data_IF_796664346288
#
_entry.id   IF_796664346288
#
_cell.length_a   1.000
_cell.length_b   1.000
_cell.length_c   1.000
_cell.angle_alpha   90.00
_cell.angle_beta   90.00
_cell.angle_gamma   90.00
#
_symmetry.space_group_name_H-M   'P 1'
#
loop_
_entity.id
_entity.type
_entity.pdbx_description
1 polymer ?
#
# COMPACT_ATOMS: atom_id res chain seq x y z
N UNK A 1 9.09 9.06 21.31
CA UNK A 1 8.11 7.29 21.38
C UNK A 1 8.65 6.58 19.97
N UNK A 2 9.42 5.09 20.02
CA UNK A 2 9.51 4.71 18.81
C UNK A 2 8.29 4.92 17.61
N UNK A 3 9.18 5.00 16.42
CA UNK A 3 8.33 5.16 15.20
C UNK A 3 7.57 3.68 14.99
N UNK A 4 7.96 2.42 15.20
CA UNK A 4 6.99 1.43 14.98
C UNK A 4 5.66 1.09 15.95
N UNK A 5 6.50 2.23 17.39
CA UNK A 5 5.39 1.96 18.24
C UNK A 5 3.81 2.85 18.03
N UNK A 6 4.66 4.06 17.47
CA UNK A 6 3.55 4.55 16.89
C UNK A 6 2.27 4.03 16.11
N UNK A 7 2.26 3.38 15.54
CA UNK A 7 1.79 2.33 14.73
C UNK A 7 0.30 2.03 15.17
N UNK A 8 0.18 1.41 16.60
CA UNK A 8 -0.93 1.54 17.21
C UNK A 8 -2.34 2.38 17.35
N UNK A 9 -1.45 4.00 16.82
CA UNK A 9 -2.15 4.99 17.35
C UNK A 9 -1.90 5.64 16.28
N UNK A 10 -1.66 5.54 15.06
CA UNK A 10 -1.78 6.13 13.76
C UNK A 10 -2.91 6.79 13.51
N UNK A 11 -3.83 5.85 13.35
CA UNK A 11 -4.91 5.70 12.71
C UNK A 11 -6.17 5.00 13.21
N UNK A 12 -6.93 5.32 13.36
CA UNK A 12 -8.55 4.28 13.44
C UNK A 12 -8.71 3.13 11.99
N UNK A 13 -7.95 2.22 12.43
CA UNK A 13 -8.44 1.36 11.23
C UNK A 13 -9.05 0.25 12.27
N UNK A 14 -10.18 0.12 12.00
CA UNK A 14 -11.41 -1.12 12.30
C UNK A 14 -10.52 -2.32 12.42
N UNK A 15 -10.63 -3.23 13.05
CA UNK A 15 -10.27 -4.87 12.94
C UNK A 15 -10.34 -5.28 11.87
N UNK A 16 -12.08 -4.89 11.81
CA UNK A 16 -12.51 -5.79 10.58
C UNK A 16 -12.22 -5.14 9.33
N UNK A 17 -11.99 -3.90 9.48
CA UNK A 17 -11.14 -3.46 7.82
C UNK A 17 -10.13 -3.81 7.47
N UNK A 18 -9.21 -4.60 8.52
CA UNK A 18 -7.91 -5.05 8.37
C UNK A 18 -8.09 -6.56 7.80
N UNK A 19 -8.88 -7.27 8.83
CA UNK A 19 -8.61 -8.35 8.05
C UNK A 19 -9.56 -8.37 6.48
N UNK A 20 -10.53 -7.63 6.38
CA UNK A 20 -11.31 -7.69 4.95
C UNK A 20 -10.25 -7.44 3.84
N UNK A 21 -9.43 -6.09 3.91
CA UNK A 21 -8.35 -6.60 3.18
C UNK A 21 -7.16 -7.66 3.00
N UNK A 22 -7.25 -8.33 4.19
CA UNK A 22 -6.37 -9.39 3.93
C UNK A 22 -7.06 -10.25 3.33
N UNK A 23 -8.62 -10.39 3.80
CA UNK A 23 -8.95 -11.30 2.74
C UNK A 23 -9.10 -11.01 0.62
N UNK A 24 -9.24 -9.43 0.91
CA UNK A 24 -9.14 -9.00 -0.25
C UNK A 24 -7.69 -9.83 -1.23
N UNK A 25 -6.69 -9.60 -0.47
CA UNK A 25 -5.92 -9.83 -1.10
C UNK A 25 -5.35 -11.30 -1.70
N UNK A 26 -5.66 -12.03 -0.69
CA UNK A 26 -5.99 -13.51 -0.60
C UNK A 26 -6.50 -14.23 -2.22
N UNK A 27 -7.75 -12.95 -2.21
CA UNK A 27 -8.99 -13.65 -3.37
C UNK A 27 -8.41 -13.22 -4.39
N UNK A 28 -7.32 -12.24 -5.08
CA UNK A 28 -7.19 -12.67 -6.50
C UNK A 28 -5.75 -13.63 -6.97
N UNK A 29 -5.04 -14.08 -6.46
CA UNK A 29 -4.42 -15.34 -6.46
C UNK A 29 -4.97 -16.71 -6.63
N UNK A 30 -5.69 -16.23 -5.51
CA UNK A 30 -7.09 -17.78 -5.69
C UNK A 30 -7.70 -17.66 -6.34
N UNK A 31 -8.57 -16.52 -6.89
CA UNK A 31 -9.28 -16.79 -8.28
C UNK A 31 -8.35 -16.69 -9.56
N UNK A 32 -7.21 -16.19 -9.78
CA UNK A 32 -6.40 -16.13 -11.05
C UNK A 32 -6.13 -17.91 -11.20
N UNK A 33 -5.83 -18.75 -9.84
CA UNK A 33 -5.14 -19.90 -9.72
C UNK A 33 -6.60 -21.19 -9.75
N UNK A 34 -8.04 -20.91 -9.85
CA UNK A 34 -9.04 -21.38 -10.37
C UNK A 34 -9.03 -22.28 -9.33
N UNK A 35 -10.58 -23.38 -9.90
CA UNK A 35 -10.99 -24.45 -8.88
C UNK A 35 -9.62 -25.79 -9.48
N UNK A 36 -8.42 -25.76 -8.61
CA UNK A 36 -7.80 -26.71 -8.30
C UNK A 36 -7.39 -26.82 -6.71
N UNK A 37 -6.65 -28.52 -6.42
CA UNK A 37 -6.66 -28.64 -5.02
C UNK A 37 -5.03 -27.74 -5.02
N UNK A 38 -5.57 -27.07 -3.68
CA UNK A 38 -4.04 -26.26 -3.04
C UNK A 38 -2.93 -26.90 -2.24
N UNK A 39 -1.92 -27.22 -3.03
CA UNK A 39 -0.56 -27.41 -2.56
C UNK A 39 -0.10 -26.33 -1.51
N UNK A 40 1.46 -26.77 -1.29
CA UNK A 40 2.09 -25.59 -0.59
C UNK A 40 2.98 -25.04 -0.99
N UNK A 41 2.80 -24.72 -2.40
CA UNK A 41 3.38 -23.49 -3.36
C UNK A 41 2.14 -22.50 -3.27
N UNK A 42 0.86 -23.07 -3.82
CA UNK A 42 -0.08 -22.05 -3.86
C UNK A 42 -0.86 -21.25 -2.52
N UNK A 43 -0.32 -22.10 -1.18
CA UNK A 43 -0.74 -21.17 -0.17
C UNK A 43 0.91 -20.36 -0.38
N UNK A 44 2.19 -20.72 -0.49
CA UNK A 44 3.09 -19.85 -0.16
C UNK A 44 2.55 -18.38 -1.35
N UNK A 45 2.64 -18.84 -2.08
CA UNK A 45 1.97 -17.37 -3.10
C UNK A 45 0.82 -16.53 -2.27
N UNK A 46 -0.08 -17.26 -1.94
CA UNK A 46 -1.36 -16.48 -1.11
C UNK A 46 -0.89 -15.77 -0.25
N UNK A 47 -0.04 -16.33 0.56
CA UNK A 47 0.95 -15.29 1.82
C UNK A 47 1.77 -14.76 1.69
N UNK A 48 2.48 -14.83 0.59
CA UNK A 48 2.98 -13.92 0.13
C UNK A 48 2.58 -13.11 -0.47
N UNK A 49 1.87 -12.73 -1.17
CA UNK A 49 0.90 -11.86 -1.99
C UNK A 49 0.16 -11.01 -1.05
N UNK A 50 -0.36 -11.67 0.16
CA UNK A 50 -0.99 -10.90 1.24
C UNK A 50 -0.15 -10.04 1.73
N UNK A 51 1.09 -10.49 2.16
CA UNK A 51 2.22 -9.63 2.57
C UNK A 51 3.43 -8.80 2.11
N UNK A 52 3.12 -8.83 0.62
CA UNK A 52 3.17 -8.00 -0.58
C UNK A 52 2.46 -6.86 -0.20
N UNK A 53 1.22 -6.46 -0.73
CA UNK A 53 0.08 -5.71 -1.39
C UNK A 53 -0.15 -5.12 0.38
N UNK A 54 -0.60 -6.07 1.72
CA UNK A 54 -0.50 -5.20 2.56
C UNK A 54 0.50 -4.18 3.12
N UNK A 55 1.88 -4.73 2.85
CA UNK A 55 2.90 -3.66 3.24
C UNK A 55 2.51 -2.29 2.47
N UNK A 56 2.39 -2.85 0.79
CA UNK A 56 2.77 -1.39 -0.10
C UNK A 56 1.37 -0.80 0.31
N UNK A 57 -0.05 -1.13 0.91
CA UNK A 57 -1.28 -0.73 1.45
C UNK A 57 -0.52 0.41 2.34
N UNK A 58 -0.01 -0.32 3.48
CA UNK A 58 0.55 0.81 4.82
C UNK A 58 1.31 2.03 4.21
N UNK A 59 3.00 1.29 3.12
CA UNK A 59 3.71 2.09 2.92
C UNK A 59 2.59 3.30 2.26
N UNK A 60 2.04 2.96 1.03
CA UNK A 60 0.57 4.14 0.36
C UNK A 60 0.25 5.05 1.63
N UNK A 61 -0.13 4.75 2.43
CA UNK A 61 -1.13 5.72 3.95
C UNK A 61 -0.22 6.15 4.68
N UNK A 62 1.54 5.72 4.35
CA UNK A 62 2.69 6.73 5.32
C UNK A 62 3.10 7.60 4.72
N UNK A 63 3.24 7.39 3.16
CA UNK A 63 3.42 8.38 1.96
C UNK A 63 2.91 9.71 1.65
N UNK A 64 1.44 9.26 1.86
CA UNK A 64 0.49 10.37 1.49
C UNK A 64 0.79 11.56 2.85
N UNK A 65 0.59 10.31 4.40
CA UNK A 65 0.35 11.47 5.59
C UNK A 65 1.42 12.44 4.99
N UNK A 66 2.83 11.95 4.40
CA UNK A 66 4.56 12.37 4.32
C UNK A 66 3.79 13.61 3.80
N UNK A 67 3.98 13.25 2.81
CA UNK A 67 3.65 13.74 1.12
C UNK A 67 2.24 15.10 1.33
N UNK A 68 1.34 14.73 2.17
CA UNK A 68 0.41 15.66 2.19
C UNK A 68 0.20 16.77 3.37
N UNK A 69 1.44 16.98 4.15
CA UNK A 69 1.60 17.33 5.46
C UNK A 69 1.68 18.70 5.38
N UNK A 70 1.71 19.71 4.56
CA UNK A 70 1.61 20.76 4.68
C UNK A 70 0.25 21.00 4.09
N UNK A 71 -0.32 20.40 3.18
CA UNK A 71 -1.81 20.50 2.90
C UNK A 71 -2.79 20.46 4.38
N UNK A 72 -1.85 19.06 5.25
CA UNK A 72 -2.93 18.52 5.92
C UNK A 72 -2.75 19.25 7.42
N UNK A 73 -2.12 20.48 7.18
CA UNK A 73 -1.78 20.98 8.29
C UNK A 73 -2.96 22.31 8.18
N UNK A 74 -3.04 23.12 7.00
CA UNK A 74 -4.50 23.51 7.09
C UNK A 74 -5.67 22.76 6.82
N UNK A 75 -6.14 21.59 6.26
CA UNK A 75 -7.43 21.31 6.28
C UNK A 75 -7.39 19.91 7.46
N UNK A 76 -6.43 19.14 7.81
CA UNK A 76 -6.87 18.70 9.00
C UNK A 76 -5.52 18.64 10.09
N UNK A 77 -5.26 19.69 11.13
CA UNK A 77 -4.16 19.94 11.76
C UNK A 77 -4.12 18.88 12.73
N UNK A 78 -5.53 17.86 12.79
CA UNK A 78 -5.30 17.25 14.46
C UNK A 78 -4.25 15.47 13.60
N UNK A 79 -4.14 15.61 12.10
CA UNK A 79 -3.45 14.69 11.63
C UNK A 79 -2.16 14.34 12.03
N UNK A 80 -1.60 13.26 12.41
CA UNK A 80 -0.08 12.61 13.09
C UNK A 80 1.17 13.55 12.98
N UNK A 81 1.59 13.96 11.77
CA UNK A 81 2.56 14.58 11.25
C UNK A 81 2.05 16.16 11.44
N UNK A 82 1.21 17.12 11.25
CA UNK A 82 1.10 18.25 11.56
C UNK A 82 0.67 18.78 12.86
N UNK A 83 0.43 17.72 13.50
CA UNK A 83 -0.47 18.08 15.44
C UNK A 83 1.01 17.72 15.97
N UNK A 84 2.23 16.89 15.14
CA UNK A 84 3.42 17.36 16.23
C UNK A 84 3.82 15.73 16.78
N UNK A 85 2.86 15.03 17.04
CA UNK A 85 2.27 13.46 17.32
C UNK A 85 3.53 12.79 16.82
N UNK A 86 3.91 12.86 15.73
CA UNK A 86 5.17 12.07 14.59
C UNK A 86 6.03 13.23 14.01
N UNK A 87 7.50 13.18 14.21
CA UNK A 87 7.76 13.80 12.80
C UNK A 87 7.78 13.25 11.49
N UNK A 88 8.04 14.11 10.30
CA UNK A 88 7.95 13.10 9.22
C UNK A 88 9.10 12.47 8.57
N UNK A 89 10.27 12.84 9.68
CA UNK A 89 11.83 12.31 9.37
C UNK A 89 11.67 10.45 10.01
N UNK A 90 10.59 10.53 10.96
CA UNK A 90 10.86 9.43 11.57
C UNK A 90 9.97 8.57 11.26
N UNK A 91 8.54 9.37 10.55
CA UNK A 91 7.82 8.53 9.59
C UNK A 91 8.19 7.54 8.51
N UNK A 92 9.28 8.72 7.96
CA UNK A 92 9.73 8.08 6.42
C UNK A 92 10.42 6.93 6.95
N UNK A 93 11.15 6.56 8.13
CA UNK A 93 11.70 5.49 7.78
C UNK A 93 10.83 4.12 7.78
N UNK A 94 9.34 4.66 8.46
CA UNK A 94 8.88 3.33 8.62
C UNK A 94 8.11 2.83 7.29
N UNK A 95 7.77 4.34 6.76
CA UNK A 95 7.25 4.27 5.32
C UNK A 95 8.75 3.26 4.35
N UNK A 96 9.61 3.47 4.57
CA UNK A 96 11.21 2.84 3.96
C UNK A 96 11.04 1.56 4.25
N UNK A 97 10.41 0.70 5.46
CA UNK A 97 10.47 -0.36 5.62
C UNK A 97 9.90 -1.10 5.70
N UNK A 98 7.90 -0.72 5.19
CA UNK A 98 7.17 -0.84 4.55
C UNK A 98 7.35 -1.03 2.91
N UNK A 99 7.29 -0.39 2.60
CA UNK A 99 7.69 -0.26 1.10
C UNK A 99 9.07 -1.38 0.47
N UNK A 100 10.17 -1.53 1.27
CA UNK A 100 11.18 -2.89 1.29
C UNK A 100 10.15 -4.12 1.54
N UNK A 101 9.69 -4.29 2.61
CA UNK A 101 8.80 -5.41 2.68
C UNK A 101 8.33 -5.62 1.09
N UNK A 102 7.19 -4.33 0.58
CA UNK A 102 6.93 -4.92 -0.48
C UNK A 102 7.40 -5.31 -1.94
N UNK A 103 8.49 -4.62 -1.75
CA UNK A 103 9.53 -5.10 -3.26
C UNK A 103 10.20 -6.62 -2.53
N UNK A 104 10.71 -6.34 -1.57
CA UNK A 104 10.80 -8.24 -1.11
C UNK A 104 9.95 -9.44 -1.28
N UNK A 105 8.99 -9.05 -0.67
CA UNK A 105 7.19 -10.44 -0.92
C UNK A 105 6.94 -10.27 -2.61
N UNK A 106 7.20 -9.04 -3.27
CA UNK A 106 6.92 -9.65 -4.37
C UNK A 106 7.52 -10.08 -5.10
N UNK A 107 8.57 -9.79 -5.13
CA UNK A 107 10.04 -10.57 -5.71
C UNK A 107 9.85 -11.92 -5.49
N UNK A 108 9.59 -12.58 -4.21
CA UNK A 108 9.46 -13.68 -3.40
C UNK A 108 8.41 -14.93 -4.20
N UNK A 109 7.40 -13.57 -4.81
CA UNK A 109 5.91 -14.17 -5.34
C UNK A 109 6.76 -14.67 -6.73
N UNK A 110 6.61 -13.71 -7.35
CA UNK A 110 7.38 -13.85 -9.20
C UNK A 110 7.71 -12.69 -9.47
N UNK A 111 8.51 -12.62 -10.30
CA UNK A 111 9.27 -11.38 -11.28
C UNK A 111 8.50 -10.57 -11.73
N UNK A 112 7.72 -10.97 -12.32
CA UNK A 112 6.48 -10.05 -12.88
C UNK A 112 5.53 -9.26 -11.82
N UNK A 113 5.33 -9.56 -10.88
CA UNK A 113 4.68 -9.22 -9.47
C UNK A 113 5.62 -7.81 -9.10
N UNK A 114 7.04 -8.69 -9.29
CA UNK A 114 8.07 -7.23 -8.85
C UNK A 114 8.53 -6.14 -9.18
N UNK A 115 8.36 -5.89 -10.92
CA UNK A 115 8.36 -5.04 -12.00
C UNK A 115 7.07 -4.68 -12.04
N UNK A 116 5.71 -4.99 -11.41
CA UNK A 116 4.30 -4.27 -11.31
C UNK A 116 4.57 -3.30 -10.07
N UNK A 117 4.98 -4.06 -9.13
CA UNK A 117 5.35 -2.97 -8.01
C UNK A 117 6.19 -1.84 -8.35
N UNK A 118 7.67 -2.00 -8.81
CA UNK A 118 7.98 -1.29 -9.35
C UNK A 118 7.36 -0.23 -10.09
N UNK A 119 6.80 -0.46 -11.18
CA UNK A 119 6.23 0.09 -11.69
C UNK A 119 4.71 1.22 -11.31
N UNK A 120 4.49 0.44 -10.49
CA UNK A 120 3.36 1.16 -9.40
C UNK A 120 3.36 2.25 -8.10
N UNK A 121 5.19 2.06 -7.95
CA UNK A 121 5.98 2.94 -6.71
C UNK A 121 5.83 3.99 -7.87
N UNK A 122 6.66 4.20 -9.25
CA UNK A 122 7.33 5.11 -9.59
C UNK A 122 5.93 6.10 -10.02
N UNK A 123 4.61 5.24 -10.43
CA UNK A 123 3.71 5.73 -10.88
C UNK A 123 3.21 6.60 -9.60
N UNK A 124 3.44 6.06 -8.32
CA UNK A 124 2.42 6.66 -7.29
C UNK A 124 3.87 8.14 -6.95
N UNK A 125 4.58 7.72 -7.22
CA UNK A 125 5.92 8.77 -6.57
C UNK A 125 5.59 10.22 -7.11
N UNK A 126 5.35 9.51 -8.52
CA UNK A 126 5.31 10.91 -9.72
C UNK A 126 3.80 11.37 -9.75
N UNK A 127 2.65 10.66 -9.27
CA UNK A 127 1.50 11.31 -9.34
C UNK A 127 1.32 12.34 -7.92
N UNK A 128 1.91 11.74 -6.91
CA UNK A 128 1.79 12.76 -5.57
C UNK A 128 2.55 13.77 -5.50
N UNK A 129 3.94 14.02 -5.94
CA UNK A 129 4.72 14.93 -5.99
C UNK A 129 4.49 16.02 -7.02
N UNK A 130 4.16 15.09 -8.19
CA UNK A 130 4.05 16.55 -9.55
C UNK A 130 2.62 16.66 -9.90
N UNK A 131 1.96 15.13 -10.39
CA UNK A 131 0.50 15.29 -10.94
C UNK A 131 -0.28 15.73 -10.43
N UNK A 132 -0.74 15.55 -8.92
CA UNK A 132 -2.05 16.15 -8.44
C UNK A 132 -1.53 17.50 -7.92
N UNK A 133 -0.60 18.29 -8.17
CA UNK A 133 -0.47 19.65 -8.00
C UNK A 133 -0.98 20.28 -9.46
N UNK A 134 -0.36 19.69 -10.21
CA UNK A 134 -0.42 20.17 -11.87
C UNK A 134 -1.88 20.13 -12.42
N UNK A 135 -2.88 19.18 -12.20
CA UNK A 135 -4.04 18.91 -12.47
C UNK A 135 -5.21 19.23 -11.50
N UNK A 136 -5.77 19.94 -12.02
CA UNK A 136 -7.05 21.10 -11.08
C UNK A 136 -8.20 19.87 -11.38
N UNK A 137 -8.12 18.97 -11.54
CA UNK A 137 -9.65 18.18 -11.41
C UNK A 137 -10.32 18.16 -10.56
N UNK A 138 -11.76 18.08 -9.95
CA UNK A 138 -12.14 17.67 -8.88
C UNK A 138 -12.15 16.45 -8.23
N UNK A 139 -11.99 15.89 -7.53
CA UNK A 139 -11.71 14.55 -6.91
C UNK A 139 -10.61 13.74 -7.97
N UNK A 140 -9.61 14.41 -8.09
CA UNK A 140 -8.55 14.27 -9.17
C UNK A 140 -7.59 12.87 -8.20
N UNK A 141 -7.33 12.77 -6.99
CA UNK A 141 -6.70 12.23 -6.20
C UNK A 141 -7.71 11.09 -5.85
N UNK A 142 -9.40 11.07 -5.69
CA UNK A 142 -10.24 9.80 -5.44
C UNK A 142 -10.47 9.09 -6.71
N UNK A 143 -10.39 9.44 -7.65
CA UNK A 143 -10.66 8.78 -9.09
C UNK A 143 -9.31 7.75 -9.49
N UNK A 144 -8.04 8.85 -9.27
CA UNK A 144 -6.75 7.75 -9.35
C UNK A 144 -6.53 6.61 -8.54
N UNK A 145 -7.02 7.00 -7.05
CA UNK A 145 -6.74 6.12 -5.91
C UNK A 145 -7.72 4.79 -5.90
N UNK A 146 -8.51 4.93 -6.49
CA UNK A 146 -9.36 3.75 -6.99
C UNK A 146 -9.12 3.05 -8.05
N UNK A 147 -8.70 4.23 -8.90
CA UNK A 147 -8.00 2.78 -10.55
C UNK A 147 -6.67 2.57 -9.80
N UNK A 148 -5.78 2.70 -8.88
CA UNK A 148 -4.85 2.48 -8.18
C UNK A 148 -4.80 0.47 -8.06
N UNK A 149 -5.77 0.58 -7.21
CA UNK A 149 -6.72 -0.85 -7.01
C UNK A 149 -6.69 -2.25 -7.85
N UNK A 150 -6.76 -1.63 -8.89
CA UNK A 150 -6.85 -2.55 -9.89
C UNK A 150 -5.47 -3.11 -10.72
N UNK A 151 -4.25 -2.54 -9.55
CA UNK A 151 -3.01 -3.60 -9.00
C UNK A 151 -3.68 -4.87 -8.43
N UNK A 152 -4.70 -4.59 -7.36
CA UNK A 152 -4.52 -5.96 -6.94
C UNK A 152 -4.93 -7.27 -7.76
N UNK A 153 -6.00 -7.08 -8.70
CA UNK A 153 -6.04 -8.11 -9.53
C UNK A 153 -5.03 -9.19 -10.39
N UNK A 154 -4.12 -7.46 -10.62
CA UNK A 154 -3.34 -7.59 -11.96
C UNK A 154 -2.51 -8.60 -11.27
N UNK A 155 -1.75 -7.88 -9.83
CA UNK A 155 -1.06 -7.83 -8.95
C UNK A 155 -1.36 -10.23 -8.59
N UNK A 156 -2.64 -10.61 -8.66
CA UNK A 156 -3.30 -11.76 -8.12
C UNK A 156 -2.94 -12.60 -9.63
N UNK A 157 -3.27 -12.19 -10.90
CA UNK A 157 -3.28 -12.74 -12.08
C UNK A 157 -1.61 -13.37 -12.00
N UNK A 158 -0.13 -12.14 -12.04
CA UNK A 158 1.19 -12.60 -12.57
C UNK A 158 1.72 -13.40 -11.32
N UNK A 159 0.72 -13.45 -10.10
CA UNK A 159 1.20 -13.67 -8.68
C UNK A 159 1.45 -15.71 -9.40
N UNK A 160 0.65 -15.90 -10.54
CA UNK A 160 0.33 -17.53 -11.03
C UNK A 160 0.75 -17.29 -12.32
N UNK A 161 0.66 -16.75 -12.96
CA UNK A 161 1.03 -16.58 -14.31
C UNK A 161 2.58 -15.88 -15.11
#
# INVERSE_FOLDING_TARGET
>A
MHPFAFLSQWRSLPSFELISYAFMFASMPMLAYGIRPYDSTIITIILLSILSLYSGFFAALIWNDITDADIDSIAHPDRPIPSGKISSKKFFAVALVFSAMTFIFSFLVSFWCFILVGATALFVAVHDKYLKKIVKFPAYSEIFTSVQWIIVPVFGFLAIW
#
